data_IF_860825897298
#
_entry.id   IF_860825897298
#
_cell.length_a   1.000
_cell.length_b   1.000
_cell.length_c   1.000
_cell.angle_alpha   90.00
_cell.angle_beta   90.00
_cell.angle_gamma   90.00
#
_symmetry.space_group_name_H-M   'P 1'
#
loop_
_entity.id
_entity.type
_entity.pdbx_description
1 polymer ?
#
# COMPACT_ATOMS: atom_id res chain seq x y z
N UNK A 1 17.80 -17.35 -2.32
CA UNK A 1 17.68 -17.87 -3.64
C UNK A 1 17.98 -16.80 -4.60
N UNK A 2 18.55 -16.74 -5.65
CA UNK A 2 18.42 -15.70 -6.57
C UNK A 2 17.64 -15.93 -7.85
N UNK A 3 16.84 -14.42 -7.41
CA UNK A 3 15.68 -14.50 -8.92
C UNK A 3 16.86 -13.77 -10.18
N UNK A 4 16.12 -14.30 -11.30
CA UNK A 4 16.58 -14.32 -12.86
C UNK A 4 17.35 -12.71 -13.47
N UNK A 5 17.49 -11.87 -12.81
CA UNK A 5 17.71 -10.78 -13.26
C UNK A 5 18.98 -10.11 -12.38
N UNK A 6 19.45 -10.47 -11.44
CA UNK A 6 21.17 -9.88 -11.30
C UNK A 6 20.66 -9.01 -10.07
N UNK A 7 19.67 -8.54 -9.81
CA UNK A 7 19.11 -7.77 -8.47
C UNK A 7 19.05 -8.27 -7.02
N UNK A 8 19.66 -7.82 -6.12
CA UNK A 8 19.49 -8.66 -4.78
C UNK A 8 19.31 -7.15 -3.75
N UNK A 9 18.27 -7.44 -2.84
CA UNK A 9 17.91 -6.75 -1.77
C UNK A 9 18.25 -7.24 -0.74
N UNK A 10 19.29 -6.85 0.20
CA UNK A 10 19.82 -6.84 1.75
C UNK A 10 18.73 -6.10 2.69
N UNK A 11 18.21 -6.42 3.41
CA UNK A 11 18.40 -5.77 5.00
C UNK A 11 18.51 -6.04 5.86
N UNK A 12 19.79 -4.67 7.07
CA UNK A 12 20.15 -5.27 8.20
C UNK A 12 19.20 -4.61 9.34
N UNK A 13 19.02 -5.04 10.40
CA UNK A 13 18.77 -3.98 11.50
C UNK A 13 19.94 -4.19 12.39
N UNK A 14 19.66 -2.73 13.29
CA UNK A 14 20.44 -2.73 14.41
C UNK A 14 19.90 -2.19 15.38
N UNK A 15 20.14 -2.91 16.56
CA UNK A 15 18.83 -1.98 17.74
C UNK A 15 20.14 -1.65 18.86
N UNK A 16 19.78 -0.23 19.31
CA UNK A 16 20.68 -0.16 20.39
C UNK A 16 20.67 -1.07 21.38
N UNK A 17 21.44 -1.58 22.40
CA UNK A 17 21.44 -2.20 23.97
C UNK A 17 20.66 -1.36 24.56
N UNK A 18 21.20 -0.38 24.85
CA UNK A 18 21.27 0.70 25.57
C UNK A 18 20.80 2.16 25.02
N UNK A 19 19.50 2.45 26.25
CA UNK A 19 19.39 3.62 25.43
C UNK A 19 18.70 5.07 26.92
N UNK A 20 19.02 4.62 27.66
CA UNK A 20 19.06 5.48 29.29
C UNK A 20 19.19 6.67 29.00
N UNK A 21 20.95 7.13 28.45
CA UNK A 21 21.39 8.27 27.93
C UNK A 21 20.19 9.35 27.09
N UNK A 22 19.59 8.69 26.54
CA UNK A 22 18.68 9.14 25.49
C UNK A 22 17.39 9.79 26.09
N UNK A 23 16.63 8.95 26.83
CA UNK A 23 15.73 9.04 27.80
C UNK A 23 15.80 10.38 28.78
N UNK A 24 17.59 10.21 29.60
CA UNK A 24 17.69 10.86 30.59
C UNK A 24 17.61 12.57 29.93
N UNK A 25 17.62 12.63 28.37
CA UNK A 25 17.88 13.77 27.59
C UNK A 25 16.28 14.50 26.63
N UNK A 26 15.86 13.30 26.51
CA UNK A 26 14.52 13.80 25.98
C UNK A 26 13.51 12.78 26.49
N UNK A 27 12.32 13.57 27.12
CA UNK A 27 10.81 12.88 27.26
C UNK A 27 9.84 12.81 26.60
N UNK A 28 9.93 11.90 25.59
CA UNK A 28 9.48 11.31 24.50
C UNK A 28 8.53 10.08 25.31
N UNK A 29 7.14 10.24 25.46
CA UNK A 29 6.26 9.26 25.85
C UNK A 29 6.16 8.08 25.33
N UNK A 30 6.64 6.91 25.69
CA UNK A 30 6.71 5.67 25.48
C UNK A 30 7.94 5.16 24.34
N UNK A 31 8.66 5.81 24.57
CA UNK A 31 9.87 5.49 24.04
C UNK A 31 10.51 4.13 24.62
N UNK A 32 11.03 3.14 23.76
CA UNK A 32 11.35 2.02 24.37
C UNK A 32 12.30 1.36 23.64
N UNK A 33 12.74 1.43 22.07
CA UNK A 33 13.37 1.35 21.49
C UNK A 33 13.95 2.04 20.18
N UNK A 34 15.70 1.88 19.78
CA UNK A 34 15.84 2.88 19.14
C UNK A 34 16.71 1.73 18.12
N UNK A 35 16.31 1.94 17.01
CA UNK A 35 17.05 1.34 15.73
C UNK A 35 17.44 1.71 14.28
N UNK A 36 17.64 1.10 13.83
CA UNK A 36 18.76 1.33 12.13
C UNK A 36 18.37 0.04 11.44
N UNK A 37 17.71 0.62 9.82
CA UNK A 37 17.89 -0.33 9.03
C UNK A 37 18.31 -0.07 7.79
N UNK A 38 19.17 -0.54 7.23
CA UNK A 38 20.44 -0.65 6.30
C UNK A 38 20.26 -1.63 5.17
N UNK A 39 19.77 -0.34 4.27
CA UNK A 39 18.82 -1.59 2.61
C UNK A 39 20.21 -1.35 1.84
N UNK A 40 20.66 -2.36 0.83
CA UNK A 40 21.71 -2.60 0.33
C UNK A 40 21.18 -3.08 -1.09
N UNK A 41 20.86 -2.51 -1.81
CA UNK A 41 20.68 -2.63 -3.19
C UNK A 41 21.64 -2.86 -4.15
N UNK A 42 22.00 -4.53 -4.63
CA UNK A 42 22.52 -4.20 -5.53
C UNK A 42 22.08 -4.89 -6.87
N UNK A 43 22.54 -4.34 -8.27
CA UNK A 43 22.31 -4.61 -9.53
C UNK A 43 23.85 -4.96 -10.05
N UNK A 44 23.64 -5.40 -11.33
CA UNK A 44 24.28 -6.03 -11.95
C UNK A 44 25.42 -4.62 -12.29
N UNK A 45 25.23 -3.93 -12.49
CA UNK A 45 26.15 -2.24 -12.32
C UNK A 45 26.36 -1.34 -11.48
N UNK A 46 25.58 -1.47 -10.53
CA UNK A 46 25.48 -0.52 -9.29
C UNK A 46 25.35 -1.09 -7.74
N UNK A 47 25.60 -1.35 -6.99
CA UNK A 47 25.46 -1.56 -5.39
C UNK A 47 25.21 0.33 -4.58
N UNK A 48 23.86 0.36 -4.39
CA UNK A 48 23.44 1.19 -3.42
C UNK A 48 23.16 0.62 -2.04
N UNK A 49 23.65 1.87 -0.66
CA UNK A 49 22.73 1.34 0.69
C UNK A 49 22.75 2.49 1.24
N UNK A 50 21.83 2.50 1.68
CA UNK A 50 20.86 3.28 2.31
C UNK A 50 20.41 3.24 4.10
N UNK A 51 20.53 3.77 4.63
CA UNK A 51 20.21 4.02 6.54
C UNK A 51 19.49 4.16 6.57
N UNK A 52 18.20 3.82 7.12
CA UNK A 52 17.00 4.82 8.02
C UNK A 52 17.11 4.66 9.57
N UNK A 53 16.85 5.51 10.50
CA UNK A 53 17.21 5.13 11.88
C UNK A 53 15.38 5.25 12.49
N UNK A 54 15.33 5.21 13.12
CA UNK A 54 13.62 4.83 13.93
C UNK A 54 14.04 4.71 15.34
N UNK A 55 12.60 5.44 16.37
CA UNK A 55 12.65 5.04 17.26
C UNK A 55 11.18 4.39 17.66
N UNK A 56 10.75 3.04 18.32
CA UNK A 56 9.98 2.76 18.48
C UNK A 56 9.22 2.48 20.29
N UNK A 57 8.10 2.38 20.41
CA UNK A 57 7.84 2.17 21.78
C UNK A 57 7.09 0.94 22.18
N UNK A 58 7.59 -0.06 21.55
CA UNK A 58 7.74 -1.38 21.70
C UNK A 58 9.11 -1.83 21.61
N UNK A 59 9.79 -2.75 22.70
CA UNK A 59 11.10 -2.95 22.98
C UNK A 59 10.77 -4.33 22.21
N UNK A 60 11.56 -4.64 21.10
CA UNK A 60 11.57 -5.94 20.39
C UNK A 60 13.09 -6.20 20.05
N UNK A 61 12.99 -7.52 19.51
CA UNK A 61 14.03 -8.18 18.77
C UNK A 61 14.53 -7.57 17.29
N UNK A 62 16.27 -7.43 17.14
CA UNK A 62 15.91 -6.66 15.48
C UNK A 62 15.29 -7.20 14.31
N UNK A 63 15.16 -8.55 14.63
CA UNK A 63 14.35 -9.76 13.78
C UNK A 63 12.91 -8.71 13.74
N UNK A 64 11.95 -8.65 14.75
CA UNK A 64 11.12 -7.76 15.00
C UNK A 64 10.49 -6.75 14.61
N UNK A 65 11.68 -5.83 15.20
CA UNK A 65 11.51 -4.45 14.43
C UNK A 65 11.91 -4.17 12.96
N UNK A 66 12.88 -5.23 12.33
CA UNK A 66 12.57 -5.30 10.79
C UNK A 66 11.86 -5.68 10.50
N UNK A 67 10.82 -6.54 11.14
CA UNK A 67 9.54 -6.61 10.66
C UNK A 67 8.36 -5.54 10.49
N UNK A 68 8.21 -4.94 11.72
CA UNK A 68 7.98 -3.60 11.56
C UNK A 68 8.14 -2.75 10.82
N UNK A 69 9.25 -2.54 10.49
CA UNK A 69 9.63 -1.74 9.94
C UNK A 69 9.40 -1.88 8.04
N UNK A 70 9.53 -2.81 7.84
CA UNK A 70 9.06 -3.37 6.79
C UNK A 70 7.40 -3.56 6.81
N UNK A 71 6.90 -3.67 7.31
CA UNK A 71 5.14 -3.34 7.02
C UNK A 71 4.92 -1.66 7.20
N UNK A 72 5.36 -0.85 7.91
CA UNK A 72 5.69 0.27 8.05
C UNK A 72 5.86 1.20 6.33
N UNK A 73 7.13 0.77 6.15
CA UNK A 73 6.69 1.02 4.84
C UNK A 73 6.05 0.85 3.60
N UNK A 74 5.68 -0.93 4.05
CA UNK A 74 4.41 -1.42 2.93
C UNK A 74 3.37 0.32 2.79
N UNK A 75 3.13 0.89 3.71
CA UNK A 75 2.05 1.27 3.71
C UNK A 75 2.77 2.62 3.37
N UNK A 76 3.74 3.46 3.89
CA UNK A 76 4.79 4.49 3.54
C UNK A 76 4.89 4.12 1.74
N UNK A 77 5.11 3.24 1.07
CA UNK A 77 5.40 3.02 -0.28
C UNK A 77 3.91 3.03 -0.82
N UNK A 78 2.42 3.45 -0.27
CA UNK A 78 1.23 3.95 -0.83
C UNK A 78 1.82 5.40 -0.57
N UNK A 79 2.58 6.16 0.15
CA UNK A 79 2.56 7.61 0.33
C UNK A 79 2.48 8.23 -1.06
N UNK A 80 3.11 7.64 -2.17
CA UNK A 80 3.03 8.13 -3.13
C UNK A 80 1.99 8.17 -3.96
N UNK A 81 0.91 7.36 -3.43
CA UNK A 81 -0.81 7.33 -3.39
C UNK A 81 -1.29 8.36 -2.83
N UNK A 82 -1.14 8.82 -1.63
CA UNK A 82 -1.22 9.81 -1.14
C UNK A 82 -1.16 11.47 -1.51
N UNK A 83 0.25 11.07 -2.30
CA UNK A 83 0.80 12.85 -3.44
C UNK A 83 0.06 12.60 -4.22
N UNK A 84 -0.47 11.37 -5.18
CA UNK A 84 -1.24 12.06 -6.34
C UNK A 84 -2.22 12.04 -6.50
N UNK A 85 -3.09 11.70 -5.24
CA UNK A 85 -4.19 10.83 -4.96
C UNK A 85 -4.68 12.75 -3.88
N UNK A 86 -4.42 12.70 -3.13
CA UNK A 86 -4.86 13.84 -2.09
C UNK A 86 -3.91 15.13 -2.45
N UNK A 87 -4.62 16.11 -2.70
CA UNK A 87 -5.11 17.52 -2.41
C UNK A 87 -6.25 17.23 -0.81
N UNK A 88 -5.37 17.24 0.09
CA UNK A 88 -6.43 17.38 1.50
C UNK A 88 -7.63 18.12 1.19
N UNK A 89 -8.73 17.86 0.66
CA UNK A 89 -10.31 18.16 0.93
C UNK A 89 -11.00 16.94 1.16
N UNK A 90 -11.56 17.30 2.52
CA UNK A 90 -12.41 16.43 3.23
C UNK A 90 -11.97 14.86 3.83
N UNK A 91 -11.66 14.96 4.89
CA UNK A 91 -11.02 13.97 5.48
C UNK A 91 -11.70 13.23 6.64
N UNK A 92 -13.09 12.25 5.53
CA UNK A 92 -13.82 11.62 6.48
C UNK A 92 -12.99 10.31 7.40
N UNK A 93 -13.25 10.44 9.06
CA UNK A 93 -12.85 10.00 9.96
C UNK A 93 -13.91 8.12 10.05
N UNK A 94 -13.65 7.07 9.82
CA UNK A 94 -14.54 6.27 10.50
C UNK A 94 -14.01 5.28 11.13
N UNK A 95 -14.11 4.59 11.84
CA UNK A 95 -14.27 3.34 12.74
C UNK A 95 -14.22 2.27 11.86
N UNK A 96 -13.42 1.59 11.72
CA UNK A 96 -13.15 -0.08 11.31
C UNK A 96 -13.21 -1.36 11.56
N UNK A 97 -13.77 -1.97 11.94
CA UNK A 97 -13.25 -2.87 13.11
C UNK A 97 -12.84 -4.22 12.22
N UNK A 98 -11.85 -3.39 11.50
CA UNK A 98 -10.75 -4.59 10.46
C UNK A 98 -9.54 -4.83 11.51
N UNK A 99 -8.91 -5.69 11.48
CA UNK A 99 -7.74 -5.90 11.40
C UNK A 99 -6.68 -5.06 10.14
N UNK A 100 -6.31 -3.85 10.42
CA UNK A 100 -5.76 -3.60 9.16
C UNK A 100 -4.06 -4.11 9.39
N UNK A 101 -4.08 -4.86 8.31
CA UNK A 101 -3.35 -5.32 7.55
C UNK A 101 -2.60 -4.67 6.06
N UNK A 102 -1.49 -4.76 5.81
CA UNK A 102 -1.22 -4.33 4.06
C UNK A 102 -2.12 -4.86 3.09
N UNK A 103 -2.63 -6.02 3.27
CA UNK A 103 -3.80 -6.49 1.99
C UNK A 103 -5.09 -5.78 2.07
N UNK A 104 -5.27 -5.10 3.52
CA UNK A 104 -6.62 -4.76 3.46
C UNK A 104 -6.31 -3.44 3.52
N UNK A 105 -5.46 -2.60 3.72
CA UNK A 105 -4.77 -1.44 3.53
C UNK A 105 -4.84 -1.08 1.94
N UNK A 106 -4.31 -2.24 1.20
CA UNK A 106 -3.80 -2.01 -0.06
C UNK A 106 -5.71 -2.03 -0.95
N UNK A 107 -6.39 -2.96 -0.34
CA UNK A 107 -7.59 -3.09 -0.82
C UNK A 107 -8.55 -1.71 -0.63
N UNK A 108 -8.40 -0.93 0.46
CA UNK A 108 -9.10 -0.36 0.92
C UNK A 108 -8.80 1.25 0.37
N UNK A 109 -7.21 1.42 -0.13
CA UNK A 109 -6.54 2.63 -1.19
C UNK A 109 -7.27 2.11 -2.34
N UNK A 110 -7.10 1.24 -2.99
CA UNK A 110 -7.77 0.79 -4.42
C UNK A 110 -8.85 1.66 -4.36
N UNK A 111 -9.81 1.17 -3.57
CA UNK A 111 -11.42 1.41 -3.38
C UNK A 111 -11.85 3.16 -3.54
N UNK A 112 -10.66 3.28 -2.63
CA UNK A 112 -11.42 4.76 -1.98
C UNK A 112 -10.59 5.58 -3.68
N UNK A 113 -9.54 5.48 -3.98
CA UNK A 113 -9.02 5.90 -5.65
C UNK A 113 -10.11 6.03 -6.40
N UNK A 114 -10.51 4.66 -6.74
CA UNK A 114 -11.21 4.20 -7.97
C UNK A 114 -12.68 5.28 -7.69
N UNK A 115 -13.44 5.30 -6.25
CA UNK A 115 -14.60 6.15 -5.91
C UNK A 115 -14.51 7.93 -6.13
N UNK A 116 -13.09 7.73 -6.04
CA UNK A 116 -12.68 9.57 -6.11
C UNK A 116 -12.25 9.98 -6.92
N UNK A 117 -12.23 9.22 -8.17
CA UNK A 117 -11.47 9.17 -9.22
C UNK A 117 -11.51 10.12 -10.15
N UNK A 118 -12.81 10.92 -10.57
CA UNK A 118 -13.14 12.16 -11.31
C UNK A 118 -12.82 13.66 -10.75
N UNK A 119 -12.53 13.17 -8.86
CA UNK A 119 -12.13 14.33 -8.36
C UNK A 119 -10.62 14.21 -8.10
N UNK A 120 -10.21 13.35 -8.58
CA UNK A 120 -8.23 13.59 -8.71
C UNK A 120 -7.48 14.60 -9.51
N UNK A 121 -7.12 15.48 -9.32
CA UNK A 121 -6.28 16.55 -10.12
C UNK A 121 -5.34 15.94 -10.57
N UNK A 122 -4.91 15.98 -11.73
CA UNK A 122 -3.93 15.50 -12.78
C UNK A 122 -3.23 14.29 -11.98
N UNK A 123 -4.23 13.30 -12.32
CA UNK A 123 -3.87 11.88 -12.64
C UNK A 123 -2.76 11.28 -13.54
N UNK A 124 -1.82 11.07 -13.05
CA UNK A 124 -0.83 9.68 -13.78
C UNK A 124 -1.59 8.38 -14.10
N UNK A 125 -1.98 8.65 -14.68
CA UNK A 125 -2.59 7.64 -16.10
C UNK A 125 -1.21 6.32 -15.75
N UNK A 126 -0.24 6.55 -16.35
CA UNK A 126 1.01 5.24 -16.25
C UNK A 126 1.49 5.02 -14.73
N UNK A 127 1.36 5.43 -13.77
CA UNK A 127 1.45 4.90 -12.21
C UNK A 127 0.16 4.66 -12.27
N UNK A 128 -1.07 4.79 -12.47
CA UNK A 128 -2.37 4.11 -11.93
C UNK A 128 -2.08 2.73 -12.69
N UNK A 129 -1.76 2.49 -13.44
CA UNK A 129 -2.01 1.59 -14.39
C UNK A 129 -1.16 0.37 -13.59
N UNK A 130 0.33 0.86 -13.65
CA UNK A 130 1.67 -0.10 -13.09
C UNK A 130 0.21 -0.87 -11.19
N UNK A 131 -0.07 0.55 -10.74
CA UNK A 131 -0.19 -0.15 -9.36
C UNK A 131 -1.53 -1.41 -9.48
N UNK A 132 -2.78 -0.55 -10.42
CA UNK A 132 -4.04 -1.51 -10.72
C UNK A 132 -3.44 -2.61 -10.79
N UNK A 133 -2.00 -2.83 -12.07
CA UNK A 133 -1.55 -4.78 -12.88
C UNK A 133 -0.80 -5.09 -11.02
N UNK A 134 0.06 -4.81 -10.06
CA UNK A 134 0.38 -4.91 -8.86
C UNK A 134 -1.32 -5.62 -8.23
N UNK A 135 -2.04 -4.75 -7.93
CA UNK A 135 -2.98 -5.00 -7.10
C UNK A 135 -3.89 -6.01 -7.96
N UNK A 136 -4.00 -6.09 -8.91
CA UNK A 136 -4.97 -7.57 -9.28
C UNK A 136 -3.88 -8.62 -9.50
N UNK A 137 -2.41 -8.38 -9.57
CA UNK A 137 -1.68 -9.76 -9.19
C UNK A 137 -1.34 -10.44 -7.88
N UNK A 138 -1.79 -9.33 -6.82
CA UNK A 138 -2.12 -10.09 -5.69
C UNK A 138 -3.80 -9.89 -5.29
N UNK A 139 -4.81 -9.77 -6.02
CA UNK A 139 -5.68 -9.81 -5.64
C UNK A 139 -6.72 -10.78 -4.88
N UNK A 140 -7.04 -10.44 -4.02
CA UNK A 140 -7.94 -11.37 -2.72
C UNK A 140 -9.50 -11.28 -2.68
N UNK A 141 -9.97 -11.72 -3.13
CA UNK A 141 -11.71 -11.87 -3.41
C UNK A 141 -12.19 -11.95 -1.61
N UNK A 142 -11.72 -13.18 -0.88
CA UNK A 142 -11.91 -12.27 0.46
C UNK A 142 -11.51 -11.16 1.25
N UNK A 143 -10.40 -10.90 0.78
CA UNK A 143 -10.55 -9.46 1.40
C UNK A 143 -11.04 -8.33 0.92
N UNK A 144 -11.44 -8.33 -0.34
CA UNK A 144 -12.48 -7.25 -0.94
C UNK A 144 -13.42 -7.56 -0.12
N UNK A 145 -14.11 -8.86 0.00
CA UNK A 145 -15.46 -8.90 0.62
C UNK A 145 -15.32 -8.63 2.29
N UNK A 146 -13.84 -8.58 2.78
CA UNK A 146 -13.58 -7.91 3.83
C UNK A 146 -14.27 -6.63 3.93
N UNK A 147 -13.41 -6.05 3.13
CA UNK A 147 -13.60 -4.38 3.13
C UNK A 147 -14.88 -4.06 2.55
N UNK A 148 -15.62 -5.29 2.02
CA UNK A 148 -17.07 -4.47 1.45
C UNK A 148 -18.36 -4.67 2.10
N UNK A 149 -18.03 -5.72 3.05
CA UNK A 149 -18.83 -5.89 4.31
C UNK A 149 -18.56 -4.81 5.06
N UNK A 150 -17.58 -4.42 5.82
CA UNK A 150 -17.23 -3.44 6.65
C UNK A 150 -17.54 -1.62 6.40
N UNK A 151 -17.24 -1.54 4.96
CA UNK A 151 -17.46 -0.18 4.34
C UNK A 151 -17.96 -0.87 3.38
N UNK A 152 -18.86 0.55 2.80
CA UNK A 152 -19.87 0.55 1.66
C UNK A 152 -19.40 1.67 0.79
N UNK A 153 -19.11 1.17 -0.71
CA UNK A 153 -18.56 1.80 -1.73
C UNK A 153 -20.19 1.80 -2.49
N UNK A 154 -19.35 2.93 -3.76
CA UNK A 154 -20.41 3.33 -4.94
C UNK A 154 -20.81 2.15 -5.95
N UNK A 155 -21.89 1.37 -6.30
CA UNK A 155 -21.52 0.21 -7.48
C UNK A 155 -20.49 0.44 -8.53
N UNK A 156 -20.73 1.78 -8.74
CA UNK A 156 -19.82 2.26 -9.80
C UNK A 156 -18.58 2.35 -9.95
N UNK A 157 -17.66 2.64 -8.33
CA UNK A 157 -16.30 1.67 -7.71
C UNK A 157 -16.12 0.24 -8.26
N UNK A 158 -17.32 0.10 -7.31
CA UNK A 158 -16.84 -1.82 -7.57
C UNK A 158 -17.26 -2.08 -8.61
N UNK A 159 -17.63 -1.60 -10.05
CA UNK A 159 -17.87 -2.05 -11.73
C UNK A 159 -16.83 -1.81 -12.40
N UNK A 160 -16.22 -0.16 -11.69
CA UNK A 160 -14.67 -0.04 -12.19
C UNK A 160 -13.53 -0.69 -12.19
N UNK A 161 -13.74 -1.19 -10.45
CA UNK A 161 -12.71 -2.28 -9.99
C UNK A 161 -12.78 -3.70 -10.68
N UNK A 162 -13.96 -4.13 -10.84
CA UNK A 162 -14.62 -5.56 -12.05
C UNK A 162 -13.73 -5.18 -13.21
N UNK A 163 -14.10 -4.30 -13.86
CA UNK A 163 -13.21 -3.55 -14.83
C UNK A 163 -11.82 -3.68 -15.24
N UNK A 164 -11.24 -3.44 -14.55
CA UNK A 164 -9.84 -3.37 -14.60
C UNK A 164 -9.41 -4.84 -14.05
N UNK A 165 -9.64 -5.98 -13.33
CA UNK A 165 -9.53 -7.22 -12.77
C UNK A 165 -9.78 -8.28 -14.15
N UNK A 166 -11.15 -7.71 -14.85
CA UNK A 166 -11.38 -8.61 -16.37
C UNK A 166 -10.52 -8.08 -17.32
N UNK A 167 -9.78 -6.36 -17.71
CA UNK A 167 -8.58 -6.49 -18.58
C UNK A 167 -7.03 -7.33 -17.98
N UNK A 168 -7.01 -7.41 -17.20
CA UNK A 168 -5.76 -7.98 -16.77
C UNK A 168 -6.00 -10.07 -16.55
N UNK A 169 -7.44 -10.26 -17.08
CA UNK A 169 -7.96 -11.56 -17.20
C UNK A 169 -7.72 -12.16 -15.44
N UNK A 170 -8.14 -10.93 -14.70
CA UNK A 170 -7.85 -11.71 -13.23
C UNK A 170 -9.46 -12.24 -13.04
N UNK A 171 -9.55 -13.47 -12.06
CA UNK A 171 -10.72 -14.13 -11.89
C UNK A 171 -11.44 -13.26 -10.62
N UNK A 172 -12.89 -13.19 -10.77
CA UNK A 172 -13.23 -12.55 -9.35
C UNK A 172 -14.75 -12.30 -9.74
N UNK A 173 -15.32 -12.63 -8.33
CA UNK A 173 -16.76 -12.49 -8.02
C UNK A 173 -17.47 -11.18 -8.03
N UNK A 174 -17.00 -9.95 -8.30
CA UNK A 174 -17.60 -8.77 -7.92
C UNK A 174 -18.81 -8.60 -8.81
N UNK A 175 -19.31 -9.18 -9.69
CA UNK A 175 -20.23 -8.73 -10.86
C UNK A 175 -21.48 -9.11 -9.84
N UNK A 176 -21.48 -10.00 -8.33
CA UNK A 176 -22.68 -10.17 -7.35
C UNK A 176 -22.84 -9.11 -6.99
N UNK A 177 -22.02 -7.86 -6.60
CA UNK A 177 -22.20 -6.88 -6.17
C UNK A 177 -23.16 -5.51 -7.24
N UNK A 178 -23.53 -5.85 -8.80
CA UNK A 178 -23.45 -4.93 -9.01
C UNK A 178 -25.29 -5.64 -10.03
N UNK A 179 -25.65 -4.44 -10.10
CA UNK A 179 -27.18 -4.50 -10.40
C UNK A 179 -26.90 -5.16 -12.37
N UNK A 180 -27.48 -5.86 -12.63
CA UNK A 180 -27.47 -6.47 -14.18
C UNK A 180 -28.10 -5.65 -15.18
N UNK A 181 -29.20 -4.45 -15.18
CA UNK A 181 -29.77 -3.58 -15.85
C UNK A 181 -29.25 -2.15 -15.66
N UNK A 182 -28.04 -1.84 -14.98
CA UNK A 182 -27.39 -0.54 -15.09
C UNK A 182 -25.80 -0.68 -15.58
N UNK A 183 -25.74 0.55 -16.65
CA UNK A 183 -24.79 0.76 -16.61
C UNK A 183 -24.27 1.55 -15.88
N UNK A 184 -22.68 0.84 -15.87
CA UNK A 184 -21.67 1.91 -14.78
C UNK A 184 -21.00 2.65 -15.76
N UNK A 185 -20.89 4.55 -15.48
CA UNK A 185 -19.43 5.07 -16.07
C UNK A 185 -18.21 4.55 -15.62
N UNK A 186 -17.52 3.61 -16.30
CA UNK A 186 -16.62 3.32 -15.50
C UNK A 186 -15.75 3.94 -17.07
N UNK A 187 -14.21 4.45 -16.84
CA UNK A 187 -13.35 4.74 -17.65
C UNK A 187 -12.83 3.29 -18.34
N UNK A 188 -12.96 3.51 -20.08
CA UNK A 188 -12.50 2.96 -20.85
C UNK A 188 -10.64 2.81 -20.47
N UNK A 189 -10.56 1.05 -20.62
CA UNK A 189 -9.19 0.22 -19.70
C UNK A 189 -7.93 1.24 -20.37
N UNK A 190 -7.97 1.47 -22.36
CA UNK A 190 -7.18 2.11 -23.33
C UNK A 190 -6.40 3.64 -22.43
N UNK A 191 -7.46 4.13 -21.74
CA UNK A 191 -7.05 5.43 -21.58
C UNK A 191 -6.05 5.07 -20.62
N UNK A 192 -5.66 3.74 -19.76
CA UNK A 192 -5.20 3.74 -18.90
C UNK A 192 -3.25 3.06 -19.56
N UNK A 193 -3.59 1.93 -20.37
CA UNK A 193 -2.67 1.20 -21.06
C UNK A 193 -2.42 1.18 -22.61
N UNK A 194 -2.85 2.58 -23.14
CA UNK A 194 -2.57 2.63 -24.25
C UNK A 194 -0.96 2.91 -25.13
N UNK A 195 -0.29 2.79 -24.09
CA UNK A 195 1.35 3.24 -24.35
C UNK A 195 1.88 2.48 -23.18
N UNK A 196 1.69 1.07 -22.70
CA UNK A 196 2.47 0.40 -21.45
C UNK A 196 3.18 -0.92 -22.09
#
# INVERSE_FOLDING_TARGET
>A
MVGADGISQKRTCRKLKDITWLQERHDWPGLKAVFSVERTNSTTRKTTTETSYYIASTDASAKRLLCIAREHWNIESMHWLLDVVFTVSNVKVSRLDLNFDATICNAIATLEILQNYRNIEEINHRQMAEYMREFALNYSEDTIRKVLRHRKYKKATIAFLAAFLGYWNTKHTLQQYLSRLSAYAVPPMEEFYAST
#
